data_IF_059462401561
#
_entry.id   IF_059462401561
#
_cell.length_a   1.000
_cell.length_b   1.000
_cell.length_c   1.000
_cell.angle_alpha   90.00
_cell.angle_beta   90.00
_cell.angle_gamma   90.00
#
_symmetry.space_group_name_H-M   'P 1'
#
loop_
_entity.id
_entity.type
_entity.pdbx_description
1 polymer ?
#
# COMPACT_ATOMS: atom_id res chain seq x y z
N UNK A 1 -13.02 8.99 2.36
CA UNK A 1 -12.02 7.33 2.31
C UNK A 1 -10.68 7.58 1.14
N UNK A 2 -9.63 7.47 1.72
CA UNK A 2 -8.42 7.70 0.80
C UNK A 2 -8.21 6.43 0.18
N UNK A 3 -7.32 6.71 -0.36
CA UNK A 3 -6.73 5.15 -1.29
C UNK A 3 -5.00 5.61 -1.37
N UNK A 4 -4.42 4.67 -0.79
CA UNK A 4 -2.79 4.39 -0.81
C UNK A 4 -2.21 2.98 -1.19
N UNK A 5 -0.93 3.44 -1.49
CA UNK A 5 -0.37 2.09 -2.22
C UNK A 5 1.04 2.42 -0.97
N UNK A 6 1.11 0.22 -0.54
CA UNK A 6 1.73 0.45 0.36
C UNK A 6 3.41 -0.84 -0.55
N UNK A 7 4.87 -0.74 -0.38
CA UNK A 7 5.59 -1.28 -0.85
C UNK A 7 5.69 -2.43 0.01
N UNK A 8 5.96 -3.49 -0.23
CA UNK A 8 6.49 -4.76 0.75
C UNK A 8 7.34 -5.60 -0.28
N UNK A 9 8.33 -6.08 0.54
CA UNK A 9 9.22 -6.85 -0.35
C UNK A 9 8.27 -8.43 0.16
N UNK A 10 8.44 -9.42 -0.68
CA UNK A 10 7.62 -10.78 -0.08
C UNK A 10 8.43 -12.15 0.23
N UNK A 11 9.62 -11.55 0.24
CA UNK A 11 10.67 -12.35 1.17
C UNK A 11 10.47 -11.94 2.87
N UNK A 12 10.26 -10.51 2.99
CA UNK A 12 10.42 -10.02 4.52
C UNK A 12 9.09 -10.02 4.85
N UNK A 13 7.99 -9.30 4.11
CA UNK A 13 6.59 -9.48 4.84
C UNK A 13 5.70 -9.75 3.27
N UNK A 14 5.29 -10.93 3.43
CA UNK A 14 4.18 -11.38 1.87
C UNK A 14 2.97 -10.88 2.25
N UNK A 15 2.24 -11.45 1.28
CA UNK A 15 0.70 -11.10 1.31
C UNK A 15 -0.16 -12.08 2.41
N UNK A 16 0.58 -13.17 2.03
CA UNK A 16 -0.12 -14.43 2.80
C UNK A 16 0.64 -14.40 4.66
N UNK A 17 1.87 -13.40 4.96
CA UNK A 17 1.69 -12.70 6.34
C UNK A 17 0.67 -11.90 6.21
N UNK A 18 0.08 -11.21 5.54
CA UNK A 18 -0.58 -9.80 6.15
C UNK A 18 -1.96 -10.66 6.24
N UNK A 19 -2.40 -11.79 5.38
CA UNK A 19 -3.77 -12.32 5.52
C UNK A 19 -3.09 -12.50 7.13
N UNK A 20 -2.72 -13.51 7.30
CA UNK A 20 -2.42 -14.30 8.24
C UNK A 20 -2.68 -13.72 9.56
N UNK A 21 -2.47 -12.67 9.48
CA UNK A 21 -2.35 -11.56 10.88
C UNK A 21 -3.91 -11.25 11.11
N UNK A 22 -4.76 -11.73 10.15
CA UNK A 22 -6.23 -11.29 10.39
C UNK A 22 -6.22 -9.98 10.48
N UNK A 23 -7.93 -9.91 11.51
CA UNK A 23 -8.33 -8.48 12.01
C UNK A 23 -7.22 -7.55 12.69
N UNK A 24 -6.26 -8.42 13.35
CA UNK A 24 -5.18 -7.83 14.24
C UNK A 24 -4.21 -6.71 14.01
N UNK A 25 -4.02 -6.99 12.46
CA UNK A 25 -3.30 -6.25 11.41
C UNK A 25 -1.86 -6.19 11.57
N UNK A 26 -1.09 -5.29 10.56
CA UNK A 26 0.23 -5.46 10.87
C UNK A 26 0.69 -3.73 11.22
N UNK A 27 1.64 -3.50 12.04
CA UNK A 27 2.32 -2.32 12.16
C UNK A 27 2.93 -1.73 11.00
N UNK A 28 2.79 -1.24 10.04
CA UNK A 28 4.01 -0.85 9.09
C UNK A 28 5.09 -0.09 9.18
N UNK A 29 6.37 -0.35 10.41
CA UNK A 29 7.32 -0.03 10.51
C UNK A 29 8.34 0.47 9.49
N UNK A 30 9.29 0.69 9.73
CA UNK A 30 10.63 0.64 9.27
C UNK A 30 10.37 1.89 8.19
N UNK A 31 9.66 2.68 8.31
CA UNK A 31 9.66 3.62 6.58
C UNK A 31 10.46 4.88 7.45
N UNK A 32 11.71 5.22 6.60
CA UNK A 32 12.58 6.63 7.06
C UNK A 32 12.63 6.73 5.67
N UNK A 33 11.26 7.20 4.87
CA UNK A 33 11.52 8.44 4.20
C UNK A 33 10.15 9.53 4.97
N UNK A 34 10.41 11.05 5.28
CA UNK A 34 9.54 11.82 5.59
C UNK A 34 8.32 12.19 4.56
N UNK A 35 8.59 12.35 3.63
CA UNK A 35 7.22 12.07 2.50
C UNK A 35 5.86 10.97 2.86
N UNK A 36 7.08 9.61 2.84
CA UNK A 36 6.15 8.64 3.13
C UNK A 36 5.18 8.42 4.66
N UNK A 37 6.02 8.93 5.78
CA UNK A 37 5.75 9.91 6.96
C UNK A 37 4.50 10.35 6.82
N UNK A 38 4.78 11.26 6.45
CA UNK A 38 3.36 12.60 6.05
C UNK A 38 2.08 11.52 5.71
N UNK A 39 2.60 11.04 4.50
CA UNK A 39 1.17 10.28 3.97
C UNK A 39 0.50 9.45 4.95
N UNK A 40 1.58 8.75 5.69
CA UNK A 40 0.82 8.01 6.87
C UNK A 40 0.15 8.73 8.08
N UNK A 41 0.64 10.26 8.17
CA UNK A 41 0.37 10.79 9.10
C UNK A 41 -1.78 11.57 9.01
N UNK A 42 -1.85 11.42 7.41
CA UNK A 42 -2.75 11.73 6.96
C UNK A 42 -4.38 10.79 6.67
N UNK A 43 -3.84 9.47 6.91
CA UNK A 43 -4.28 8.39 6.81
C UNK A 43 -5.52 8.24 8.04
N UNK A 44 -7.07 8.01 7.70
CA UNK A 44 -7.73 7.31 8.69
C UNK A 44 -8.19 6.18 8.87
N UNK A 45 -8.99 5.69 9.88
CA UNK A 45 -9.06 4.12 10.20
C UNK A 45 -10.74 4.22 8.73
N UNK A 46 -10.48 3.14 7.76
CA UNK A 46 -11.18 2.29 6.89
C UNK A 46 -10.65 3.05 5.64
N UNK A 47 -9.61 4.03 5.41
CA UNK A 47 -9.03 4.12 4.38
C UNK A 47 -8.52 3.01 3.89
N UNK A 48 -8.44 2.70 2.28
CA UNK A 48 -7.95 1.67 1.85
C UNK A 48 -6.87 1.59 1.03
N UNK A 49 -5.79 0.87 0.98
CA UNK A 49 -4.29 0.56 0.30
C UNK A 49 -4.35 -0.53 -0.41
N UNK A 50 -3.58 -0.86 -1.89
CA UNK A 50 -2.96 -1.66 -2.41
C UNK A 50 -1.41 -2.45 -2.04
N UNK A 51 -1.63 -3.38 -1.55
CA UNK A 51 -0.63 -4.27 -1.15
C UNK A 51 0.57 -4.53 -2.07
N UNK A 52 1.35 -3.76 -2.61
CA UNK A 52 2.06 -3.85 -3.80
C UNK A 52 3.62 -4.86 -2.89
N UNK A 53 4.06 -6.20 -3.81
CA UNK A 53 5.38 -6.75 -3.96
C UNK A 53 6.15 -5.98 -4.78
N UNK A 54 6.81 -5.68 -4.15
CA UNK A 54 8.67 -5.27 -5.14
C UNK A 54 9.84 -6.24 -4.86
N UNK A 55 10.97 -5.66 -5.93
CA UNK A 55 11.83 -6.57 -5.91
C UNK A 55 11.90 -7.53 -7.26
N UNK A 56 11.40 -8.22 -7.02
CA UNK A 56 11.24 -9.40 -7.99
C UNK A 56 9.85 -9.29 -8.37
N UNK A 57 8.75 -9.69 -7.67
CA UNK A 57 7.57 -10.03 -8.02
C UNK A 57 6.44 -8.22 -8.29
N UNK A 58 7.17 -7.43 -8.91
CA UNK A 58 6.17 -6.47 -9.16
C UNK A 58 4.81 -6.06 -9.80
N UNK A 59 4.13 -6.27 -8.33
CA UNK A 59 2.66 -6.37 -8.98
C UNK A 59 1.60 -5.82 -7.30
N UNK A 60 0.46 -5.09 -8.06
CA UNK A 60 -0.24 -5.37 -6.57
C UNK A 60 -1.23 -6.89 -6.66
N UNK A 61 -1.05 -7.02 -5.28
CA UNK A 61 -1.88 -8.54 -4.90
C UNK A 61 -2.99 -8.52 -4.13
N UNK A 62 -2.89 -7.55 -3.50
CA UNK A 62 -4.20 -7.51 -2.29
C UNK A 62 -4.70 -5.82 -2.31
N UNK A 63 -5.53 -5.62 -1.81
CA UNK A 63 -6.15 -4.63 -0.87
C UNK A 63 -6.15 -4.68 0.65
N UNK A 64 -5.42 -3.95 1.30
CA UNK A 64 -5.71 -3.77 3.09
C UNK A 64 -6.66 -2.09 3.33
N UNK A 65 -6.63 -1.98 4.34
CA UNK A 65 -7.12 -1.30 5.33
C UNK A 65 -6.22 -0.49 6.09
N UNK A 66 -6.64 1.16 6.37
CA UNK A 66 -6.06 1.40 7.67
C UNK A 66 -6.96 0.84 9.10
N UNK A 67 -6.31 -0.07 9.76
CA UNK A 67 -7.09 -0.64 11.18
C UNK A 67 -6.58 0.30 12.59
N UNK A 68 -5.62 1.47 12.79
CA UNK A 68 -4.84 2.31 13.52
C UNK A 68 -3.99 3.36 12.54
N UNK A 69 -4.64 5.11 13.28
CA UNK A 69 -3.93 6.13 12.77
C UNK A 69 -2.71 6.17 13.01
N UNK A 70 -1.99 7.27 12.68
CA UNK A 70 -0.22 7.49 12.72
C UNK A 70 -0.35 7.43 14.50
N UNK A 71 0.86 6.40 15.10
CA UNK A 71 1.60 6.43 15.69
C UNK A 71 3.00 6.29 15.63
N UNK A 72 3.99 6.45 17.11
CA UNK A 72 5.54 5.93 16.96
C UNK A 72 5.52 4.50 16.42
N UNK A 73 6.41 4.51 16.07
CA UNK A 73 6.98 3.39 14.96
C UNK A 73 7.77 2.50 16.29
N UNK A 74 7.18 1.09 16.39
CA UNK A 74 8.15 0.45 17.34
C UNK A 74 9.56 -0.25 16.90
N UNK A 75 10.02 0.46 15.83
CA UNK A 75 11.31 -0.43 15.42
C UNK A 75 12.04 1.02 15.56
N UNK A 76 12.30 2.35 16.39
CA UNK A 76 12.85 3.08 16.92
C UNK A 76 12.37 4.10 18.06
N UNK A 77 12.94 4.50 19.09
CA UNK A 77 13.08 5.41 20.18
C UNK A 77 12.52 6.72 19.37
N UNK A 78 13.43 7.43 18.19
CA UNK A 78 13.18 8.32 17.53
C UNK A 78 11.44 8.50 17.36
N UNK A 79 11.15 9.87 18.22
CA UNK A 79 9.93 10.29 17.89
C UNK A 79 8.83 10.78 16.82
N UNK A 80 10.36 11.03 15.71
CA UNK A 80 10.18 11.71 14.44
C UNK A 80 9.63 10.60 13.83
N UNK A 81 9.53 9.50 13.73
CA UNK A 81 9.38 8.38 13.22
C UNK A 81 7.79 7.79 13.65
N UNK A 82 6.72 8.09 12.71
CA UNK A 82 5.60 7.30 13.28
C UNK A 82 4.77 6.01 11.81
N UNK A 83 4.14 5.37 11.72
CA UNK A 83 3.43 4.35 11.02
C UNK A 83 2.23 4.17 11.60
N UNK A 84 1.48 4.02 10.92
CA UNK A 84 -0.28 3.14 10.75
C UNK A 84 -0.23 1.70 10.62
N UNK A 85 -1.54 1.12 11.41
CA UNK A 85 -1.37 0.04 11.25
C UNK A 85 -2.35 -0.46 9.94
N UNK A 86 -1.94 -2.03 8.97
CA UNK A 86 -2.80 -1.74 8.08
C UNK A 86 -3.33 -3.43 8.25
N UNK A 87 -4.52 -3.72 7.98
CA UNK A 87 -5.17 -5.49 8.04
C UNK A 87 -5.05 -5.66 6.45
N UNK A 88 -5.66 -7.00 6.40
CA UNK A 88 -6.03 -7.59 4.31
C UNK A 88 -7.47 -7.46 4.66
N UNK A 89 -7.74 -7.17 3.61
CA UNK A 89 -9.31 -6.86 3.05
C UNK A 89 -9.31 -8.17 2.33
N UNK A 90 -9.14 -8.00 0.87
CA UNK A 90 -9.06 -9.22 -0.26
C UNK A 90 -8.17 -8.98 -0.60
N UNK A 91 -7.58 -10.39 -1.26
CA UNK A 91 -6.52 -10.46 -2.37
C UNK A 91 -6.77 -9.74 -4.00
N UNK A 92 -6.14 -8.82 -4.47
CA UNK A 92 -6.21 -9.07 -5.87
C UNK A 92 -6.88 -10.66 -7.01
N UNK A 93 -8.15 -10.56 -7.41
CA UNK A 93 -8.83 -11.62 -8.66
C UNK A 93 -7.58 -11.96 -9.45
N UNK A 94 -6.60 -11.21 -10.19
CA UNK A 94 -5.14 -10.94 -10.94
C UNK A 94 -4.36 -9.99 -10.19
N UNK A 95 -3.20 -10.57 -9.88
CA UNK A 95 -2.53 -9.68 -9.67
C UNK A 95 -2.05 -8.49 -10.79
N UNK A 96 -1.75 -7.39 -10.91
CA UNK A 96 -1.70 -6.14 -11.71
C UNK A 96 -0.21 -6.14 -11.61
N UNK A 97 0.72 -6.68 -12.96
CA UNK A 97 1.80 -5.98 -12.63
C UNK A 97 2.44 -4.71 -12.87
N UNK A 98 4.06 -4.12 -12.28
CA UNK A 98 4.29 -2.93 -12.62
C UNK A 98 4.19 -2.45 -14.10
N UNK A 99 4.40 -3.55 -14.70
CA UNK A 99 4.71 -3.54 -16.58
C UNK A 99 3.28 -3.21 -16.95
N UNK A 100 2.75 -3.97 -16.82
CA UNK A 100 0.80 -3.60 -17.15
C UNK A 100 0.42 -1.99 -16.61
N UNK A 101 0.69 -1.60 -15.44
CA UNK A 101 0.50 -0.49 -15.21
C UNK A 101 1.36 0.50 -15.64
N UNK A 102 2.38 0.33 -15.74
CA UNK A 102 2.78 1.42 -16.54
C UNK A 102 2.85 1.51 -18.05
N UNK A 103 2.45 0.37 -18.79
CA UNK A 103 2.17 0.61 -20.32
C UNK A 103 0.52 1.17 -20.17
N UNK A 104 -0.31 1.45 -19.24
CA UNK A 104 -1.24 1.93 -19.31
C UNK A 104 -1.11 3.77 -19.18
N UNK A 105 -1.96 4.63 -20.14
CA UNK A 105 -1.75 5.81 -20.19
C UNK A 105 -2.19 6.43 -19.18
N UNK A 106 -3.57 5.77 -18.70
CA UNK A 106 -4.59 6.58 -17.47
C UNK A 106 -3.59 6.38 -15.97
N UNK A 107 -2.70 5.99 -16.03
CA UNK A 107 -2.07 5.58 -14.70
C UNK A 107 -0.56 5.82 -15.03
N UNK A 108 -0.10 6.98 -16.30
CA UNK A 108 1.51 7.50 -16.59
C UNK A 108 1.48 8.60 -15.22
N UNK A 109 0.69 9.14 -14.75
CA UNK A 109 0.79 10.28 -13.32
C UNK A 109 1.36 9.54 -12.20
N UNK A 110 0.22 8.01 -12.41
CA UNK A 110 0.69 7.48 -10.98
C UNK A 110 1.95 7.52 -10.35
N UNK A 111 2.03 7.59 -9.03
CA UNK A 111 3.19 7.75 -8.12
C UNK A 111 3.67 6.92 -8.06
N UNK A 112 3.64 5.52 -8.44
CA UNK A 112 4.12 4.34 -8.59
C UNK A 112 4.96 4.51 -9.66
N UNK A 113 4.48 5.02 -10.68
CA UNK A 113 5.59 5.28 -12.52
C UNK A 113 6.24 6.07 -12.27
N UNK A 114 5.87 7.25 -11.43
CA UNK A 114 6.84 7.98 -11.48
C UNK A 114 7.11 8.36 -10.65
N UNK A 115 7.50 7.65 -9.08
CA UNK A 115 8.65 7.72 -7.75
C UNK A 115 8.71 6.24 -7.66
N UNK A 116 9.95 5.69 -8.29
CA UNK A 116 9.50 4.10 -8.08
C UNK A 116 10.05 3.81 -6.74
N UNK A 117 11.00 5.02 -5.63
CA UNK A 117 11.75 4.93 -4.47
C UNK A 117 10.96 4.99 -3.08
N UNK A 118 9.45 5.94 -3.27
CA UNK A 118 8.41 6.35 -2.53
C UNK A 118 8.06 4.50 -2.17
N UNK A 119 7.85 4.43 -1.01
CA UNK A 119 7.73 3.37 -0.36
C UNK A 119 6.21 3.23 -0.16
N UNK A 120 5.45 4.45 0.33
CA UNK A 120 3.78 4.86 0.67
C UNK A 120 3.40 6.10 -0.13
N UNK A 121 2.68 5.96 -0.82
CA UNK A 121 1.96 6.35 -1.87
C UNK A 121 0.55 6.70 -1.97
N UNK A 122 0.22 8.20 -2.05
CA UNK A 122 -0.98 8.55 -2.37
C UNK A 122 -1.73 7.75 -4.07
N UNK A 123 -2.70 7.13 -3.72
CA UNK A 123 -3.51 6.78 -5.07
C UNK A 123 -4.86 7.98 -5.49
N UNK A 124 -5.11 8.07 -6.35
CA UNK A 124 -6.01 9.15 -6.67
C UNK A 124 -7.56 7.92 -7.31
N UNK A 125 -8.50 8.47 -6.80
CA UNK A 125 -9.91 7.69 -7.37
C UNK A 125 -9.73 6.91 -8.65
N UNK A 126 -9.31 7.94 -9.37
CA UNK A 126 -9.15 7.41 -10.93
C UNK A 126 -8.28 5.99 -11.07
N UNK A 127 -7.29 6.72 -10.40
CA UNK A 127 -6.18 5.37 -10.73
C UNK A 127 -6.39 4.20 -9.63
N UNK A 128 -7.04 4.21 -8.18
CA UNK A 128 -8.11 3.05 -7.91
C UNK A 128 -8.76 2.30 -8.45
N UNK A 129 -9.48 2.87 -9.39
CA UNK A 129 -10.97 2.26 -9.63
C UNK A 129 -9.83 1.11 -11.58
N UNK A 130 -9.42 2.08 -11.84
CA UNK A 130 -8.70 1.41 -12.87
C UNK A 130 -7.43 0.16 -12.75
N UNK A 131 -7.23 0.39 -11.43
CA UNK A 131 -5.78 -0.61 -11.16
C UNK A 131 -6.69 -1.91 -10.94
N UNK A 132 -8.04 -1.27 -10.03
CA UNK A 132 -9.15 -2.49 -9.54
C UNK A 132 -10.04 -3.03 -10.80
N UNK A 133 -10.17 -2.18 -11.93
CA UNK A 133 -10.76 -3.27 -13.38
C UNK A 133 -9.93 -3.71 -13.66
N UNK A 134 -8.27 -3.10 -14.01
CA UNK A 134 -7.48 -4.21 -14.33
C UNK A 134 -6.88 -5.56 -13.57
N UNK A 135 -6.89 -5.74 -12.40
CA UNK A 135 -7.32 -6.64 -11.55
C UNK A 135 -8.40 -7.71 -11.59
N UNK A 136 -9.42 -7.27 -12.00
CA UNK A 136 -10.90 -7.65 -11.87
C UNK A 136 -11.29 -8.17 -10.34
N UNK A 137 -11.15 -6.90 -9.76
CA UNK A 137 -11.12 -6.83 -8.50
C UNK A 137 -11.91 -5.92 -7.87
N UNK A 138 -12.85 -5.60 -6.97
CA UNK A 138 -14.25 -4.38 -6.60
C UNK A 138 -13.55 -3.56 -5.79
N UNK A 139 -13.06 -2.53 -6.55
CA UNK A 139 -13.04 -0.62 -5.77
C UNK A 139 -13.87 -0.74 -4.72
N UNK A 140 -15.23 -1.33 -3.97
CA UNK A 140 -15.93 -0.92 -2.79
C UNK A 140 -15.26 -1.15 -1.55
#
# INVERSE_FOLDING_TARGET
MAFWLFKSEPNTWGWDDQVAKGDAGEEWDGVRNYQARNFMREMQLGDRGFFYHSLKEKSVVGIVEICATAHPDSKTDDPRWECVDIKAVRPFAKPVSLDEIKSNPALSEMVLVRNSRLSVQPVSDAEWQEVCRMGQTKDD
#
